data_IF_599864766875
#
_entry.id   IF_599864766875
#
_cell.length_a   1.000
_cell.length_b   1.000
_cell.length_c   1.000
_cell.angle_alpha   90.00
_cell.angle_beta   90.00
_cell.angle_gamma   90.00
#
_symmetry.space_group_name_H-M   'P 1'
#
loop_
_entity.id
_entity.type
_entity.pdbx_description
1 polymer ?
#
# COMPACT_ATOMS: atom_id res chain seq x y z
N UNK A 1 -0.24 16.85 1.61
CA UNK A 1 0.47 17.03 0.58
C UNK A 1 -0.95 17.50 -0.56
N UNK A 2 -1.41 16.66 -1.53
CA UNK A 2 -2.52 16.74 -2.41
C UNK A 2 -3.54 17.60 -1.86
N UNK A 3 -4.17 18.00 -0.66
CA UNK A 3 -5.19 18.54 0.15
C UNK A 3 -4.53 20.33 0.07
N UNK A 4 -3.31 20.23 0.51
CA UNK A 4 -2.88 21.82 0.25
C UNK A 4 -2.26 22.25 -1.32
N UNK A 5 -2.11 21.36 -2.25
CA UNK A 5 -1.98 21.54 -3.61
C UNK A 5 -3.07 22.00 -4.08
N UNK A 6 -4.31 21.00 -4.10
CA UNK A 6 -5.92 21.55 -4.14
C UNK A 6 -6.48 22.95 -3.78
N UNK A 7 -6.16 23.26 -2.33
CA UNK A 7 -6.73 24.61 -1.50
C UNK A 7 -5.61 25.60 -2.14
N UNK A 8 -4.34 25.19 -2.41
CA UNK A 8 -4.06 26.99 -3.10
C UNK A 8 -3.53 27.05 -4.58
N UNK A 9 -3.98 26.25 -4.70
CA UNK A 9 -4.25 26.48 -6.44
C UNK A 9 -4.75 27.82 -6.99
N UNK A 10 -5.17 28.55 -6.25
CA UNK A 10 -5.54 30.18 -6.86
C UNK A 10 -4.35 31.23 -6.28
N UNK A 11 -3.87 31.08 -5.29
CA UNK A 11 -3.12 32.02 -4.34
C UNK A 11 -1.96 32.07 -4.41
N UNK A 12 -0.79 31.51 -5.34
CA UNK A 12 0.38 31.90 -5.22
C UNK A 12 1.28 30.58 -6.39
N UNK A 13 2.17 31.16 -7.42
CA UNK A 13 3.42 30.05 -7.51
C UNK A 13 4.03 29.55 -6.52
N UNK A 14 4.56 30.38 -5.30
CA UNK A 14 5.25 29.63 -4.53
C UNK A 14 4.97 29.04 -3.13
N UNK A 15 3.40 28.64 -3.14
CA UNK A 15 2.75 27.83 -2.23
C UNK A 15 2.56 26.95 -3.36
N UNK A 16 2.02 26.73 -4.40
CA UNK A 16 2.27 25.21 -5.71
C UNK A 16 3.39 24.90 -4.91
N UNK A 17 4.62 25.42 -5.26
CA UNK A 17 5.53 24.40 -4.96
C UNK A 17 6.29 24.46 -3.92
N UNK A 18 6.12 24.87 -2.45
CA UNK A 18 6.31 24.31 -1.28
C UNK A 18 5.01 23.03 -1.17
N UNK A 19 3.66 23.24 -1.74
CA UNK A 19 2.94 22.40 -1.68
C UNK A 19 3.46 20.79 -2.36
N UNK A 20 3.82 20.82 -3.49
CA UNK A 20 4.61 19.84 -4.44
C UNK A 20 5.82 19.17 -3.74
N UNK A 21 6.59 20.08 -2.96
CA UNK A 21 7.47 19.42 -1.96
C UNK A 21 7.42 18.77 -1.21
N UNK A 22 5.86 19.17 -0.43
CA UNK A 22 5.57 18.76 0.68
C UNK A 22 5.17 16.74 0.00
N UNK A 23 4.31 17.03 -0.44
CA UNK A 23 3.05 15.89 -1.70
C UNK A 23 4.34 14.88 -1.86
N UNK A 24 5.38 15.12 -2.70
CA UNK A 24 6.88 14.50 -3.07
C UNK A 24 7.51 13.68 -2.23
N UNK A 25 8.01 14.75 -0.96
CA UNK A 25 8.22 13.90 0.69
C UNK A 25 7.29 12.61 0.79
N UNK A 26 6.14 13.19 1.34
CA UNK A 26 5.18 12.39 2.12
C UNK A 26 5.20 10.90 0.52
N UNK A 27 4.88 11.04 -0.54
CA UNK A 27 4.87 9.54 -1.16
C UNK A 27 6.01 8.75 -1.15
N UNK A 28 7.43 9.66 -2.18
CA UNK A 28 8.51 9.22 -1.72
C UNK A 28 9.18 8.19 -0.42
N UNK A 29 8.45 8.88 0.65
CA UNK A 29 8.57 7.79 2.10
C UNK A 29 7.93 6.59 2.42
N UNK A 30 6.65 7.01 2.00
CA UNK A 30 5.74 6.10 1.88
C UNK A 30 5.93 4.40 1.51
N UNK A 31 6.66 4.84 0.31
CA UNK A 31 7.01 3.84 -0.74
C UNK A 31 8.15 2.91 0.17
N UNK A 32 9.13 3.11 0.46
CA UNK A 32 9.94 1.93 1.29
C UNK A 32 9.54 1.20 2.24
N UNK A 33 8.26 1.97 3.15
CA UNK A 33 7.48 1.42 4.61
C UNK A 33 6.89 0.54 3.98
N UNK A 34 5.68 0.43 2.67
CA UNK A 34 5.10 -0.28 2.14
C UNK A 34 6.03 -1.74 1.62
N UNK A 35 7.53 -1.36 1.42
CA UNK A 35 7.63 -2.65 0.55
C UNK A 35 8.47 -3.63 1.84
N UNK A 36 8.76 -2.66 2.84
CA UNK A 36 9.72 -3.56 4.26
C UNK A 36 8.39 -4.26 4.97
N UNK A 37 7.32 -3.84 5.11
CA UNK A 37 5.99 -4.47 5.72
C UNK A 37 5.52 -5.44 4.87
N UNK A 38 5.77 -5.40 3.54
CA UNK A 38 5.26 -6.35 3.09
C UNK A 38 6.54 -7.54 2.60
N UNK A 39 7.57 -7.40 2.70
CA UNK A 39 8.27 -8.23 2.66
C UNK A 39 8.14 -9.24 3.99
N UNK A 40 7.74 -8.72 5.24
CA UNK A 40 8.00 -9.00 6.15
C UNK A 40 6.98 -9.84 6.59
N UNK A 41 5.45 -9.46 6.11
CA UNK A 41 4.64 -10.54 5.54
C UNK A 41 4.20 -11.36 4.90
N UNK A 42 5.61 -11.61 3.72
CA UNK A 42 5.04 -12.31 3.36
C UNK A 42 6.25 -13.48 3.36
N UNK A 43 6.53 -14.72 2.94
CA UNK A 43 7.06 -15.47 3.37
C UNK A 43 7.28 -16.27 2.14
N UNK A 44 8.51 -17.41 1.65
CA UNK A 44 8.36 -17.78 0.92
C UNK A 44 9.49 -17.24 -0.32
N UNK A 45 10.21 -17.85 -1.49
CA UNK A 45 11.16 -18.07 -1.80
C UNK A 45 10.84 -17.54 -3.19
N UNK A 46 9.17 -17.64 -3.83
CA UNK A 46 8.59 -17.32 -5.13
C UNK A 46 7.46 -16.45 -4.41
N UNK A 47 7.07 -16.33 -3.59
CA UNK A 47 5.73 -15.99 -3.39
C UNK A 47 6.16 -14.44 -2.94
N UNK A 48 7.42 -13.97 -1.81
CA UNK A 48 7.93 -12.78 -1.96
C UNK A 48 8.13 -11.77 -3.04
N UNK A 49 9.11 -12.13 -3.74
CA UNK A 49 9.90 -11.32 -4.72
C UNK A 49 7.87 -11.49 -6.11
N UNK A 50 6.84 -11.96 -6.11
CA UNK A 50 5.45 -12.12 -7.00
C UNK A 50 5.25 -10.74 -6.26
N UNK A 51 5.11 -11.03 -4.93
CA UNK A 51 4.40 -10.18 -4.09
C UNK A 51 5.06 -8.59 -4.22
N UNK A 52 6.28 -8.24 -4.24
CA UNK A 52 7.08 -6.88 -4.56
C UNK A 52 6.65 -6.62 -5.90
N UNK A 53 7.12 -7.01 -6.67
CA UNK A 53 6.72 -6.91 -8.25
C UNK A 53 5.26 -6.85 -8.40
N UNK A 54 4.56 -7.59 -7.92
CA UNK A 54 2.98 -6.87 -8.51
C UNK A 54 2.57 -5.39 -6.81
N UNK A 55 2.91 -5.15 -6.21
CA UNK A 55 3.23 -3.27 -5.73
C UNK A 55 3.17 -2.91 -6.64
N UNK A 56 5.11 -2.68 -7.09
CA UNK A 56 5.69 -2.04 -8.09
C UNK A 56 4.80 -2.03 -8.98
N UNK A 57 4.20 -3.11 -9.73
CA UNK A 57 3.61 -2.87 -11.52
C UNK A 57 2.10 -1.98 -11.35
N UNK A 58 1.62 -2.24 -9.59
CA UNK A 58 0.15 -1.29 -10.14
C UNK A 58 0.77 -0.29 -9.49
N UNK A 59 2.04 0.45 -8.94
CA UNK A 59 2.90 1.57 -9.10
C UNK A 59 2.65 2.10 -10.31
N UNK A 60 2.77 1.52 -11.60
CA UNK A 60 3.46 2.39 -12.30
C UNK A 60 2.22 2.63 -13.54
N UNK A 61 0.78 1.53 -12.76
CA UNK A 61 -0.41 2.15 -13.87
C UNK A 61 -0.90 3.12 -13.49
N UNK A 62 -0.78 3.97 -12.55
CA UNK A 62 -1.18 5.16 -12.18
C UNK A 62 -0.65 6.32 -12.70
N UNK A 63 1.02 5.94 -13.66
CA UNK A 63 1.68 6.88 -14.36
C UNK A 63 1.27 6.84 -15.96
N UNK A 64 0.09 5.74 -16.37
CA UNK A 64 -0.34 5.39 -17.57
C UNK A 64 -1.99 6.41 -17.14
N UNK A 65 -2.41 6.42 -16.18
CA UNK A 65 -3.68 6.50 -16.10
C UNK A 65 -4.19 8.19 -16.36
N UNK A 66 -2.94 8.81 -15.53
CA UNK A 66 -2.78 10.46 -14.99
C UNK A 66 -2.98 10.84 -16.87
N UNK A 67 -2.37 10.37 -17.75
CA UNK A 67 -2.08 11.33 -19.24
C UNK A 67 -3.54 10.79 -19.62
N UNK A 68 -3.86 9.57 -19.92
CA UNK A 68 -5.06 9.05 -20.79
C UNK A 68 -6.20 10.37 -20.18
N UNK A 69 -6.00 10.40 -18.84
CA UNK A 69 -7.59 11.89 -18.34
C UNK A 69 -7.03 13.01 -19.25
N UNK A 70 -6.42 13.16 -19.68
CA UNK A 70 -6.27 14.88 -19.53
C UNK A 70 -6.61 14.94 -21.37
N UNK A 71 -7.00 14.24 -22.10
CA UNK A 71 -7.10 14.37 -23.49
C UNK A 71 -8.37 15.40 -23.74
N UNK A 72 -9.46 15.67 -23.04
CA UNK A 72 -10.63 16.58 -23.73
C UNK A 72 -11.20 17.52 -22.91
N UNK A 73 -10.49 18.33 -22.12
CA UNK A 73 -10.52 19.59 -20.88
C UNK A 73 -9.88 19.69 -19.77
N UNK A 74 -8.20 20.00 -19.63
CA UNK A 74 -7.63 20.19 -18.53
C UNK A 74 -8.44 20.80 -17.28
N UNK A 75 -9.51 20.37 -16.32
CA UNK A 75 -9.81 20.75 -15.45
C UNK A 75 -8.74 20.91 -14.42
N UNK A 76 -8.50 22.22 -13.77
CA UNK A 76 -7.41 22.48 -13.50
C UNK A 76 -7.28 21.87 -11.96
N UNK A 77 -6.30 21.14 -11.42
CA UNK A 77 -6.32 20.44 -10.19
C UNK A 77 -6.88 19.20 -11.01
N UNK A 78 -7.71 18.83 -11.80
CA UNK A 78 -8.06 17.15 -11.83
C UNK A 78 -7.35 16.08 -11.67
N UNK A 79 -6.02 15.69 -11.55
CA UNK A 79 -5.21 15.14 -11.71
C UNK A 79 -4.61 15.23 -10.37
N UNK A 80 -4.82 16.11 -9.31
CA UNK A 80 -4.03 16.30 -7.71
C UNK A 80 -6.09 15.37 -6.83
N UNK A 81 -6.94 15.46 -7.79
CA UNK A 81 -8.08 15.30 -6.93
C UNK A 81 -7.67 13.35 -7.72
N UNK A 82 -7.30 12.82 -8.59
CA UNK A 82 -7.46 11.06 -9.10
C UNK A 82 -6.27 10.47 -8.11
N UNK A 83 -5.11 11.48 -8.09
CA UNK A 83 -4.11 11.00 -6.87
C UNK A 83 -4.64 10.65 -5.71
N UNK A 84 -5.56 11.94 -4.95
CA UNK A 84 -5.83 11.88 -3.94
C UNK A 84 -6.82 10.74 -3.81
N UNK A 85 -7.76 10.27 -4.29
CA UNK A 85 -8.58 9.12 -4.67
C UNK A 85 -7.85 7.90 -4.73
N UNK A 86 -6.31 7.16 -5.61
CA UNK A 86 -6.23 6.63 -5.44
C UNK A 86 -5.37 6.30 -4.06
N UNK A 87 -4.79 7.70 -3.46
CA UNK A 87 -3.98 7.25 -1.76
C UNK A 87 -4.96 6.94 -0.81
N UNK A 88 -6.41 7.48 -0.96
CA UNK A 88 -7.43 7.01 -0.25
C UNK A 88 -7.78 5.58 -0.11
N UNK A 89 -7.73 4.88 -1.57
CA UNK A 89 -7.92 3.44 -1.84
C UNK A 89 -7.19 2.85 -1.16
N UNK A 90 -5.71 3.18 -1.64
CA UNK A 90 -4.63 2.24 -0.99
C UNK A 90 -4.58 1.99 0.47
N UNK A 91 -4.89 3.79 1.22
CA UNK A 91 -4.84 3.68 2.64
C UNK A 91 -6.11 2.40 3.05
N UNK A 92 -7.36 2.70 2.26
CA UNK A 92 -8.62 1.73 2.60
C UNK A 92 -7.59 -0.04 2.57
N UNK A 93 -7.47 -0.16 1.46
CA UNK A 93 -6.91 -1.37 1.33
C UNK A 93 -5.63 -1.51 1.73
N UNK A 94 -5.12 -0.77 2.58
CA UNK A 94 -3.80 -0.82 3.77
C UNK A 94 -4.94 -0.98 5.05
N UNK A 95 -5.79 -0.40 5.53
CA UNK A 95 -6.43 -0.89 6.67
C UNK A 95 -6.77 -2.07 6.65
N UNK A 96 -8.13 -2.46 5.56
CA UNK A 96 -8.34 -3.92 5.58
C UNK A 96 -7.32 -5.23 5.51
N UNK A 97 -5.98 -5.21 4.78
CA UNK A 97 -5.23 -5.71 5.02
C UNK A 97 -4.93 -6.49 6.77
N UNK A 98 -4.41 -5.00 7.43
CA UNK A 98 -4.16 -4.85 8.44
C UNK A 98 -5.43 -5.45 9.53
N UNK A 99 -6.06 -4.88 9.39
CA UNK A 99 -7.14 -5.72 10.17
C UNK A 99 -7.26 -7.31 9.64
N UNK A 100 -6.96 -7.60 8.81
CA UNK A 100 -6.95 -9.35 8.82
C UNK A 100 -5.65 -9.77 9.11
N UNK A 101 -4.22 -8.96 9.19
CA UNK A 101 -3.27 -9.47 9.60
C UNK A 101 -3.23 -9.69 11.15
N UNK A 102 -4.60 -8.55 11.86
CA UNK A 102 -4.82 -8.72 13.16
C UNK A 102 -5.48 -10.15 13.54
N UNK A 103 -6.76 -10.73 12.78
CA UNK A 103 -7.18 -11.04 12.48
C UNK A 103 -6.68 -12.92 13.33
N UNK A 104 -6.19 -12.66 11.79
CA UNK A 104 -5.10 -14.13 11.57
C UNK A 104 -3.90 -14.50 13.43
N UNK A 105 -3.31 -13.23 13.67
CA UNK A 105 -2.98 -13.26 14.39
C UNK A 105 -3.35 -13.73 15.99
N UNK A 106 -4.62 -13.33 15.53
CA UNK A 106 -5.39 -13.77 17.49
C UNK A 106 -6.18 -15.29 16.97
N UNK A 107 -6.19 -15.87 15.87
CA UNK A 107 -6.53 -16.91 15.37
C UNK A 107 -5.25 -17.83 16.05
N UNK A 108 -4.32 -17.63 15.45
CA UNK A 108 -3.16 -18.23 15.74
C UNK A 108 -2.96 -18.39 16.90
N UNK A 109 -3.27 -17.55 18.10
CA UNK A 109 -2.81 -17.35 19.68
C UNK A 109 -4.15 -18.11 20.03
N UNK A 110 -5.45 -18.69 19.44
CA UNK A 110 -5.93 -19.71 19.71
C UNK A 110 -5.78 -21.17 19.30
N UNK A 111 -5.11 -21.14 18.93
CA UNK A 111 -5.07 -22.61 18.15
C UNK A 111 -4.98 -23.49 19.32
N UNK A 112 -5.53 -24.75 19.06
CA UNK A 112 -5.48 -26.23 19.82
C UNK A 112 -4.10 -26.61 19.52
N UNK A 113 -3.44 -27.47 20.24
CA UNK A 113 -2.53 -28.69 19.63
C UNK A 113 -2.92 -29.59 18.62
N UNK A 114 -4.35 -29.90 18.41
CA UNK A 114 -4.55 -31.06 17.27
C UNK A 114 -4.07 -30.01 15.87
N UNK A 115 -4.80 -28.50 16.23
CA UNK A 115 -4.68 -27.90 14.97
C UNK A 115 -3.49 -27.52 14.39
N UNK A 116 -2.61 -27.00 15.37
CA UNK A 116 -1.24 -26.73 15.66
C UNK A 116 -0.48 -28.04 14.44
N UNK A 117 -0.75 -29.18 15.39
CA UNK A 117 -0.15 -30.39 14.58
C UNK A 117 -0.21 -30.41 13.25
N UNK A 118 -1.02 -30.40 12.96
CA UNK A 118 -2.24 -30.64 11.14
C UNK A 118 -1.46 -29.17 10.48
N UNK A 119 -1.58 -28.15 10.86
CA UNK A 119 -0.70 -26.64 10.38
C UNK A 119 0.73 -27.16 9.80
N UNK A 120 1.43 -27.23 11.24
CA UNK A 120 2.64 -27.90 11.11
C UNK A 120 2.98 -28.74 10.03
N UNK A 121 2.50 -29.44 9.80
CA UNK A 121 2.65 -30.81 9.25
C UNK A 121 2.31 -30.80 7.82
N UNK A 122 2.16 -29.36 7.66
CA UNK A 122 2.20 -28.61 5.85
C UNK A 122 3.13 -28.70 5.41
N UNK A 123 4.41 -29.30 4.50
CA UNK A 123 5.86 -29.45 4.28
C UNK A 123 6.54 -28.33 3.75
N UNK A 124 5.84 -27.20 3.19
CA UNK A 124 6.05 -25.56 2.56
C UNK A 124 4.84 -24.74 2.95
N UNK A 125 4.86 -24.65 4.42
CA UNK A 125 3.87 -23.99 5.02
C UNK A 125 4.38 -22.33 5.06
N UNK A 126 5.62 -21.90 4.12
CA UNK A 126 5.95 -20.70 4.55
C UNK A 126 5.40 -19.95 5.41
N UNK A 127 4.88 -18.75 4.63
CA UNK A 127 4.25 -17.71 5.29
C UNK A 127 3.14 -18.02 6.83
N UNK A 128 2.49 -19.45 5.89
CA UNK A 128 1.17 -20.35 6.77
C UNK A 128 1.39 -20.77 7.70
N UNK A 129 2.86 -20.64 8.51
CA UNK A 129 2.96 -21.24 10.00
C UNK A 129 2.89 -20.98 10.79
N UNK A 130 2.13 -21.08 11.74
CA UNK A 130 1.49 -20.90 13.06
C UNK A 130 2.45 -20.15 13.67
N UNK A 131 3.71 -20.73 14.25
CA UNK A 131 4.94 -19.97 14.79
C UNK A 131 5.20 -18.38 14.22
N UNK A 132 4.57 -18.28 12.81
CA UNK A 132 4.86 -16.73 11.97
C UNK A 132 3.96 -15.98 12.51
N UNK A 133 4.45 -15.02 13.50
CA UNK A 133 3.57 -13.68 13.48
C UNK A 133 3.63 -12.49 12.60
N UNK A 134 2.58 -11.94 12.08
CA UNK A 134 2.70 -11.34 11.09
C UNK A 134 3.12 -9.46 11.86
N UNK A 135 3.41 -9.04 10.83
CA UNK A 135 4.08 -7.62 11.79
C UNK A 135 3.08 -6.03 11.28
N UNK A 136 2.62 -6.02 12.40
CA UNK A 136 1.22 -4.65 12.52
C UNK A 136 1.58 -3.19 12.39
#
# INVERSE_FOLDING_TARGET
GFILTITLNSQSHTALYISSCITCCGVFSAFPVLLSWATKNVDGHTKKPVTLSFIIGIGQLGGIILPLTNDNKPTRGRNDYICLGALAASLFFTIILRISLMIENRRRSKLSPDEYNNETSIKESCDWHPDIRYAL
#
